data_IF_016745705645
#
_entry.id   IF_016745705645
#
_cell.length_a   1.000
_cell.length_b   1.000
_cell.length_c   1.000
_cell.angle_alpha   90.00
_cell.angle_beta   90.00
_cell.angle_gamma   90.00
#
_symmetry.space_group_name_H-M   'P 1'
#
loop_
_entity.id
_entity.type
_entity.pdbx_description
1 polymer ?
#
# COMPACT_ATOMS: atom_id res chain seq x y z
N UNK A 1 -0.04 -8.67 -8.88
CA UNK A 1 1.28 -7.55 -8.68
C UNK A 1 1.04 -6.65 -9.13
N UNK A 2 0.72 -6.47 -10.72
CA UNK A 2 0.30 -5.32 -12.03
C UNK A 2 -0.89 -4.56 -11.41
N UNK A 3 -1.86 -5.21 -11.22
CA UNK A 3 -3.61 -4.58 -11.06
C UNK A 3 -3.11 -3.42 -9.61
N UNK A 4 -2.61 -3.96 -8.33
CA UNK A 4 -2.03 -3.04 -6.86
C UNK A 4 -0.90 -2.31 -7.76
N UNK A 5 -0.19 -2.52 -8.71
CA UNK A 5 0.88 -1.00 -8.75
C UNK A 5 0.23 -0.13 -9.82
N UNK A 6 -1.23 -0.78 -11.14
CA UNK A 6 -1.75 0.07 -11.20
C UNK A 6 -2.67 0.94 -10.47
N UNK A 7 -3.60 0.42 -9.94
CA UNK A 7 -4.34 1.20 -9.00
C UNK A 7 -3.77 1.65 -7.33
N UNK A 8 -2.57 1.44 -7.10
CA UNK A 8 -1.69 2.35 -6.48
C UNK A 8 -1.26 3.55 -6.63
N UNK A 9 -1.01 3.25 -8.17
CA UNK A 9 -0.23 4.65 -8.97
C UNK A 9 -1.29 5.29 -9.38
N UNK A 10 -2.37 4.77 -10.38
CA UNK A 10 -3.24 5.75 -11.27
C UNK A 10 -4.15 6.48 -10.74
N UNK A 11 -4.68 5.51 -9.21
CA UNK A 11 -5.47 6.44 -8.43
C UNK A 11 -4.92 7.23 -7.75
N UNK A 12 -4.00 7.28 -6.85
CA UNK A 12 -3.28 8.61 -6.29
C UNK A 12 -3.06 10.09 -7.22
N UNK A 13 -2.56 9.25 -8.46
CA UNK A 13 -2.25 10.43 -9.88
C UNK A 13 -3.41 10.87 -10.29
N UNK A 14 -4.48 10.31 -10.84
CA UNK A 14 -5.65 10.99 -11.42
C UNK A 14 -6.00 11.40 -10.09
N UNK A 15 -6.79 11.38 -8.92
CA UNK A 15 -7.18 12.15 -7.95
C UNK A 15 -5.91 13.23 -7.57
N UNK A 16 -5.34 13.64 -7.99
CA UNK A 16 -4.13 14.69 -7.58
C UNK A 16 -4.57 15.88 -9.00
N UNK A 17 -4.58 14.90 -10.13
CA UNK A 17 -5.02 15.84 -11.74
C UNK A 17 -6.43 16.07 -11.35
N UNK A 18 -7.38 15.39 -10.93
CA UNK A 18 -8.87 16.14 -10.81
C UNK A 18 -8.83 17.10 -9.62
N UNK A 19 -7.84 17.17 -8.91
CA UNK A 19 -8.45 18.21 -7.39
C UNK A 19 -7.10 19.30 -8.11
N UNK A 20 -6.57 19.01 -8.97
CA UNK A 20 -5.74 20.56 -9.22
C UNK A 20 -6.25 21.08 -10.68
N UNK A 21 -6.99 20.06 -11.61
CA UNK A 21 -7.33 20.77 -13.15
C UNK A 21 -9.07 20.78 -13.11
N UNK A 22 -9.81 19.51 -12.38
CA UNK A 22 -11.24 19.25 -12.69
C UNK A 22 -11.80 20.28 -11.47
N UNK A 23 -11.09 19.99 -10.16
CA UNK A 23 -11.98 21.24 -9.39
C UNK A 23 -12.52 22.92 -9.71
N UNK A 24 -10.98 23.12 -9.76
CA UNK A 24 -11.39 24.67 -10.03
C UNK A 24 -11.89 25.01 -11.28
N UNK A 25 -12.37 24.13 -12.33
CA UNK A 25 -13.02 24.77 -13.07
C UNK A 25 -14.77 24.86 -12.59
N UNK A 26 -14.76 23.83 -11.73
CA UNK A 26 -16.01 23.61 -11.19
C UNK A 26 -16.39 24.55 -9.90
N UNK A 27 -15.58 24.44 -9.24
CA UNK A 27 -15.49 25.31 -7.79
C UNK A 27 -14.48 26.00 -7.97
N UNK A 28 -14.75 27.36 -7.02
CA UNK A 28 -13.46 28.44 -6.37
C UNK A 28 -13.09 27.83 -5.92
N UNK A 29 -12.11 26.65 -5.83
CA UNK A 29 -10.51 26.12 -5.50
C UNK A 29 -9.19 27.20 -5.28
N UNK A 30 -8.83 27.55 -3.97
CA UNK A 30 -7.27 27.83 -4.23
C UNK A 30 -6.23 27.13 -5.01
N UNK A 31 -5.94 27.82 -6.32
CA UNK A 31 -4.85 26.63 -7.07
C UNK A 31 -3.24 27.16 -6.36
N UNK A 32 -2.79 26.40 -6.07
CA UNK A 32 -1.34 26.61 -5.58
C UNK A 32 -0.31 25.74 -6.86
N UNK A 33 0.97 26.71 -6.92
CA UNK A 33 1.59 26.64 -8.09
C UNK A 33 2.64 25.14 -7.70
N UNK A 34 2.92 24.42 -8.79
CA UNK A 34 3.97 23.18 -8.54
C UNK A 34 3.41 22.10 -7.09
N UNK A 35 1.78 22.38 -6.49
CA UNK A 35 1.73 21.13 -6.14
C UNK A 35 0.87 19.82 -6.49
N UNK A 36 0.87 19.97 -7.96
CA UNK A 36 1.29 18.67 -8.70
C UNK A 36 2.60 17.65 -8.30
N UNK A 37 3.99 18.35 -8.41
CA UNK A 37 5.76 18.14 -8.74
C UNK A 37 5.69 17.71 -7.02
N UNK A 38 5.40 18.86 -6.17
CA UNK A 38 5.39 18.40 -4.74
C UNK A 38 4.61 16.68 -4.23
N UNK A 39 3.40 16.84 -4.49
CA UNK A 39 3.00 15.49 -4.67
C UNK A 39 3.44 14.25 -4.78
N UNK A 40 3.97 14.61 -6.44
CA UNK A 40 4.75 13.31 -7.08
C UNK A 40 5.93 12.41 -6.68
N UNK A 41 6.70 13.73 -6.12
CA UNK A 41 7.94 13.47 -5.33
C UNK A 41 7.41 12.88 -4.03
N UNK A 42 6.34 13.22 -3.47
CA UNK A 42 6.20 12.30 -1.98
C UNK A 42 5.59 11.36 -2.13
N UNK A 43 4.81 11.21 -3.56
CA UNK A 43 4.37 9.79 -3.84
C UNK A 43 5.56 8.76 -3.80
N UNK A 44 6.64 8.61 -4.62
CA UNK A 44 7.42 8.48 -5.18
C UNK A 44 8.54 8.16 -3.97
N UNK A 45 8.90 9.10 -3.06
CA UNK A 45 9.18 8.44 -1.53
C UNK A 45 8.69 7.94 -0.89
N UNK A 46 7.67 8.16 -0.87
CA UNK A 46 6.77 7.07 0.43
C UNK A 46 6.71 5.98 -0.47
N UNK A 47 6.85 5.60 -1.71
CA UNK A 47 6.79 4.22 -2.36
C UNK A 47 8.32 3.38 -2.39
N UNK A 48 9.41 4.12 -2.42
CA UNK A 48 10.92 3.66 -2.50
C UNK A 48 10.85 3.70 -0.66
N UNK A 49 10.57 4.26 0.57
CA UNK A 49 10.96 4.25 1.56
C UNK A 49 10.41 3.03 2.33
N UNK A 50 8.81 2.88 1.63
CA UNK A 50 8.47 1.55 1.97
C UNK A 50 8.68 0.03 1.56
N UNK A 51 9.04 0.35 -0.12
CA UNK A 51 9.90 -1.02 -0.53
C UNK A 51 11.39 -1.40 0.09
N UNK A 52 12.46 -0.23 0.58
CA UNK A 52 13.10 -0.38 0.96
C UNK A 52 12.61 -1.25 2.67
N UNK A 53 12.37 -0.52 3.37
CA UNK A 53 11.61 -1.02 4.80
C UNK A 53 11.06 -2.38 4.67
N UNK A 54 10.38 -3.16 3.74
CA UNK A 54 9.99 -4.22 3.45
C UNK A 54 10.97 -5.31 3.05
N UNK A 55 11.63 -4.58 2.67
CA UNK A 55 12.65 -5.64 1.60
C UNK A 55 13.99 -5.64 3.15
N UNK A 56 14.08 -4.79 3.63
CA UNK A 56 15.25 -4.82 5.04
C UNK A 56 14.30 -5.73 5.95
N UNK A 57 13.52 -5.57 6.09
CA UNK A 57 12.75 -6.41 7.24
C UNK A 57 12.71 -7.92 6.89
N UNK A 58 12.24 -7.86 5.41
CA UNK A 58 12.27 -9.40 5.34
C UNK A 58 13.52 -9.83 5.42
N UNK A 59 14.92 -9.54 4.77
CA UNK A 59 16.06 -10.11 5.20
C UNK A 59 16.73 -10.09 6.44
N UNK A 60 16.19 -9.37 8.08
CA UNK A 60 15.77 -9.51 8.69
C UNK A 60 15.23 -10.34 9.92
N UNK A 61 13.84 -11.31 9.40
CA UNK A 61 12.84 -12.13 10.00
C UNK A 61 13.40 -13.58 9.36
N UNK A 62 13.66 -13.58 8.18
CA UNK A 62 14.02 -15.00 7.99
C UNK A 62 12.53 -16.04 7.78
N UNK A 63 11.00 -15.46 7.81
CA UNK A 63 10.26 -16.31 8.43
C UNK A 63 10.16 -17.05 6.76
N UNK A 64 9.64 -18.54 7.56
CA UNK A 64 9.43 -19.29 6.22
C UNK A 64 7.90 -19.17 5.86
N UNK A 65 8.00 -19.46 4.52
CA UNK A 65 6.50 -19.45 3.21
C UNK A 65 5.80 -20.42 3.60
N UNK A 66 4.40 -20.82 3.75
CA UNK A 66 3.97 -21.44 3.69
C UNK A 66 4.11 -22.85 2.91
N UNK A 67 4.74 -22.39 1.74
CA UNK A 67 4.96 -23.56 0.27
C UNK A 67 6.63 -23.90 0.43
N UNK A 68 7.20 -23.08 1.13
CA UNK A 68 8.70 -23.19 1.31
C UNK A 68 9.31 -24.77 1.12
N UNK A 69 8.94 -25.86 1.30
CA UNK A 69 9.60 -27.05 0.82
C UNK A 69 9.13 -27.41 -0.87
N UNK A 70 8.30 -26.57 -1.09
CA UNK A 70 8.10 -26.76 -2.68
C UNK A 70 9.22 -25.94 -3.27
N UNK A 71 9.11 -24.92 -2.67
CA UNK A 71 10.30 -23.53 -3.55
C UNK A 71 11.72 -23.81 -3.10
N UNK A 72 12.44 -24.81 -2.28
CA UNK A 72 13.24 -25.27 -2.21
C UNK A 72 13.94 -26.69 -2.60
N UNK A 73 12.62 -27.56 -3.30
CA UNK A 73 12.76 -28.81 -3.32
C UNK A 73 13.48 -29.83 -2.79
N UNK A 74 12.82 -29.68 -1.26
CA UNK A 74 13.14 -30.56 -0.33
C UNK A 74 13.12 -32.23 -0.63
N UNK A 75 14.21 -32.85 -0.07
CA UNK A 75 14.31 -33.76 -0.80
C UNK A 75 13.93 -34.94 0.82
N UNK A 76 12.93 -35.72 0.15
CA UNK A 76 11.99 -36.52 0.78
C UNK A 76 12.95 -38.13 1.04
N UNK A 77 13.63 -38.54 0.35
CA UNK A 77 14.18 -39.16 0.64
C UNK A 77 15.42 -39.44 1.21
N UNK A 78 16.10 -38.42 1.68
CA UNK A 78 17.35 -38.23 2.55
C UNK A 78 16.36 -38.13 4.44
N UNK A 79 17.18 -39.31 5.13
CA UNK A 79 16.55 -39.37 6.52
C UNK A 79 17.81 -37.85 7.17
N UNK A 80 16.81 -36.74 7.80
CA UNK A 80 17.41 -35.69 8.08
C UNK A 80 17.80 -36.17 9.50
N UNK A 81 19.36 -35.38 9.42
CA UNK A 81 19.99 -36.05 10.67
C UNK A 81 19.84 -34.73 11.94
N UNK A 82 19.17 -33.68 11.11
CA UNK A 82 19.13 -32.43 12.43
C UNK A 82 19.94 -31.23 11.89
N UNK A 83 21.21 -31.85 10.86
CA UNK A 83 22.06 -30.40 10.68
C UNK A 83 22.17 -30.05 9.21
N UNK A 84 21.97 -31.50 8.13
CA UNK A 84 21.68 -31.16 6.95
C UNK A 84 20.68 -30.31 6.81
N UNK A 85 21.12 -29.32 5.37
CA UNK A 85 20.34 -28.57 4.87
C UNK A 85 19.56 -29.40 3.68
N UNK A 86 18.17 -30.38 3.18
CA UNK A 86 17.96 -30.84 2.96
C UNK A 86 17.27 -29.92 1.19
N UNK A 87 17.63 -28.84 1.27
CA UNK A 87 16.77 -27.96 0.09
C UNK A 87 18.17 -28.10 -1.05
N UNK A 88 17.34 -28.68 -2.10
CA UNK A 88 18.16 -28.59 -3.52
C UNK A 88 18.36 -27.28 -3.99
N UNK A 89 17.74 -26.44 -3.66
CA UNK A 89 17.64 -25.19 -4.68
C UNK A 89 18.14 -23.80 -3.47
N UNK A 90 18.81 -23.71 -3.09
CA UNK A 90 19.80 -22.28 -2.70
C UNK A 90 18.60 -21.16 -2.70
N UNK A 91 18.54 -20.90 -4.01
CA UNK A 91 17.48 -19.94 -4.39
C UNK A 91 15.93 -20.06 -4.00
N UNK A 92 15.49 -20.68 -4.35
CA UNK A 92 14.36 -21.49 -3.46
C UNK A 92 14.41 -20.85 -1.92
N UNK A 93 15.08 -21.52 -1.56
CA UNK A 93 15.45 -21.54 0.06
C UNK A 93 15.68 -19.91 0.78
N UNK A 94 16.43 -18.97 0.07
CA UNK A 94 15.96 -17.72 0.57
C UNK A 94 14.99 -16.88 -0.28
N UNK A 95 14.08 -17.35 -1.20
CA UNK A 95 12.92 -16.90 -1.26
C UNK A 95 11.98 -17.54 -0.49
N UNK A 96 11.98 -18.51 -0.04
CA UNK A 96 10.96 -19.20 0.72
C UNK A 96 11.35 -18.58 1.89
N UNK A 97 12.37 -17.94 2.81
CA UNK A 97 12.55 -16.91 3.72
C UNK A 97 12.26 -16.03 4.15
N UNK A 98 11.91 -14.95 3.08
CA UNK A 98 11.44 -13.91 2.74
C UNK A 98 9.50 -13.86 2.72
N UNK A 99 9.35 -14.31 3.74
CA UNK A 99 7.44 -14.38 3.92
C UNK A 99 6.54 -12.95 4.49
N UNK A 100 7.50 -12.73 5.24
CA UNK A 100 7.20 -11.58 6.00
C UNK A 100 8.00 -9.95 6.10
N UNK A 101 7.52 -8.76 6.36
CA UNK A 101 6.02 -8.64 5.81
C UNK A 101 5.41 -8.22 4.42
N UNK A 102 4.08 -8.78 4.04
CA UNK A 102 3.72 -8.58 3.05
C UNK A 102 4.09 -7.35 1.89
N UNK A 103 4.93 -7.39 0.70
CA UNK A 103 4.74 -6.37 -0.06
C UNK A 103 4.06 -5.63 -0.63
N UNK A 104 2.65 -5.83 -0.80
CA UNK A 104 1.65 -5.57 -1.22
C UNK A 104 1.18 -4.84 -0.43
N UNK A 105 1.10 -5.69 0.57
CA UNK A 105 0.26 -4.62 1.63
C UNK A 105 0.90 -3.29 2.13
N UNK A 106 2.31 -3.39 2.51
CA UNK A 106 3.40 -2.25 2.47
C UNK A 106 2.86 -1.20 1.12
N UNK A 107 3.35 -1.52 0.26
CA UNK A 107 2.63 -0.66 -1.07
C UNK A 107 1.57 0.04 -1.37
N UNK A 108 0.24 -0.87 -0.90
CA UNK A 108 -1.09 0.10 -0.69
C UNK A 108 -1.20 0.96 0.37
N UNK A 109 -0.74 0.92 1.56
CA UNK A 109 -0.59 1.66 2.91
C UNK A 109 0.28 3.02 2.51
N UNK A 110 1.31 2.63 1.75
CA UNK A 110 2.14 4.03 1.59
C UNK A 110 1.62 4.93 0.42
N UNK A 111 0.74 4.52 -0.49
CA UNK A 111 0.09 5.10 -1.73
C UNK A 111 -1.05 5.69 -0.87
N UNK A 112 -1.80 5.00 -0.17
CA UNK A 112 -3.61 5.36 -0.10
C UNK A 112 -2.63 5.83 1.21
N UNK A 113 -2.12 5.95 2.09
CA UNK A 113 -1.99 6.88 3.14
C UNK A 113 -1.37 8.53 2.43
N UNK A 114 -0.88 8.54 1.43
CA UNK A 114 0.07 9.94 1.08
C UNK A 114 -1.26 10.10 0.46
N UNK A 115 -1.93 9.52 -0.54
CA UNK A 115 -3.16 10.45 -1.06
C UNK A 115 -4.68 10.76 -0.02
N UNK A 116 -4.48 9.73 1.37
CA UNK A 116 -5.58 10.32 1.99
C UNK A 116 -4.78 11.78 3.03
N UNK A 117 -3.57 11.74 3.11
CA UNK A 117 -2.90 12.58 3.87
C UNK A 117 -3.01 14.14 2.87
N UNK A 118 -2.45 14.08 1.43
CA UNK A 118 -2.92 14.81 0.68
C UNK A 118 -4.44 15.84 0.26
N UNK A 119 -5.46 14.46 0.30
CA UNK A 119 -6.78 15.18 0.40
C UNK A 119 -7.08 15.95 1.84
N UNK A 120 -6.91 15.73 2.94
CA UNK A 120 -7.00 15.91 4.14
C UNK A 120 -6.14 17.38 4.00
N UNK A 121 -5.05 17.77 4.02
CA UNK A 121 -4.83 18.93 3.60
C UNK A 121 -4.86 19.66 3.00
N UNK A 122 -5.86 19.15 1.58
CA UNK A 122 -6.84 20.23 0.09
C UNK A 122 -8.02 20.67 1.10
N UNK A 123 -8.44 19.66 1.97
CA UNK A 123 -9.56 20.24 2.18
C UNK A 123 -9.49 20.85 3.83
N UNK A 124 -8.39 21.29 4.38
CA UNK A 124 -7.92 21.94 5.55
C UNK A 124 -7.92 23.56 5.11
N UNK A 125 -7.53 23.49 3.67
CA UNK A 125 -7.01 24.93 3.15
C UNK A 125 -8.37 25.35 3.23
N UNK A 126 -9.17 24.92 1.95
CA UNK A 126 -10.70 25.30 1.72
C UNK A 126 -11.56 25.58 2.90
N UNK A 127 -10.79 25.67 3.95
CA UNK A 127 -11.71 25.68 5.25
C UNK A 127 -11.50 27.26 6.43
N UNK A 128 -10.19 27.67 5.28
CA UNK A 128 -10.04 29.48 5.76
C UNK A 128 -10.93 30.22 6.14
N UNK A 129 -11.73 30.30 4.76
CA UNK A 129 -13.34 30.99 4.75
C UNK A 129 -14.54 30.31 5.63
N UNK A 130 -14.38 31.27 6.91
CA UNK A 130 -14.45 30.85 8.47
C UNK A 130 -16.39 31.63 7.94
N UNK A 131 -17.16 31.03 6.81
CA UNK A 131 -18.71 31.12 6.90
C UNK A 131 -19.60 29.82 7.05
N UNK A 132 -20.15 30.25 8.54
CA UNK A 132 -20.97 28.84 8.74
C UNK A 132 -22.42 28.66 8.36
N UNK A 133 -22.27 28.25 7.31
CA UNK A 133 -23.96 27.59 6.90
C UNK A 133 -24.22 25.83 7.14
N UNK A 134 -25.32 25.24 7.89
CA UNK A 134 -25.74 23.79 8.34
C UNK A 134 -25.10 22.83 7.25
N UNK A 135 -25.76 23.68 5.83
CA UNK A 135 -25.55 22.59 4.55
C UNK A 135 -24.59 22.57 4.21
N UNK A 136 -23.14 23.01 5.09
CA UNK A 136 -21.89 22.85 4.36
C UNK A 136 -21.29 22.17 5.64
N UNK A 137 -21.71 22.23 6.51
CA UNK A 137 -21.58 21.37 7.79
C UNK A 137 -21.41 18.98 6.92
N UNK A 138 -22.34 19.15 6.31
CA UNK A 138 -22.30 17.54 6.17
C UNK A 138 -21.92 17.77 4.66
N UNK A 139 -21.52 18.29 3.79
CA UNK A 139 -20.45 18.23 3.13
C UNK A 139 -19.09 18.50 3.09
N UNK A 140 -18.75 18.87 4.69
CA UNK A 140 -17.55 19.02 5.52
C UNK A 140 -17.37 16.80 5.81
N UNK A 141 -18.26 16.94 6.49
CA UNK A 141 -18.65 15.48 6.74
C UNK A 141 -18.08 14.72 5.73
N UNK A 142 -18.75 14.97 4.79
CA UNK A 142 -18.54 14.22 3.58
C UNK A 142 -17.20 13.97 2.77
N UNK A 143 -16.92 15.12 2.92
CA UNK A 143 -15.23 15.42 2.37
C UNK A 143 -13.89 14.66 3.28
N UNK A 144 -14.44 14.67 4.29
CA UNK A 144 -13.86 13.77 5.65
C UNK A 144 -14.15 12.34 5.36
N UNK A 145 -15.27 11.93 5.11
CA UNK A 145 -15.48 10.63 4.87
C UNK A 145 -14.53 9.84 3.55
N UNK A 146 -14.93 10.85 2.73
CA UNK A 146 -14.03 10.79 1.30
C UNK A 146 -12.69 10.77 0.99
N UNK A 147 -12.00 11.71 2.14
CA UNK A 147 -10.90 11.56 2.42
C UNK A 147 -10.15 10.01 2.87
N UNK A 148 -10.79 9.57 4.12
CA UNK A 148 -10.60 8.31 4.78
C UNK A 148 -10.77 7.12 4.07
N UNK A 149 -12.07 6.60 2.79
CA UNK A 149 -12.03 6.00 1.28
C UNK A 149 -10.46 5.25 0.79
N UNK A 150 -10.01 5.82 0.49
CA UNK A 150 -8.59 5.28 -0.16
C UNK A 150 -7.46 4.64 1.62
N UNK A 151 -8.02 4.73 2.55
CA UNK A 151 -7.56 3.78 3.35
C UNK A 151 -7.90 3.09 3.89
N UNK A 152 -9.48 2.98 3.98
CA UNK A 152 -10.19 1.52 3.98
C UNK A 152 -10.25 0.79 2.72
N UNK A 153 -9.64 1.06 1.85
CA UNK A 153 -9.19 0.59 0.21
C UNK A 153 -8.03 -0.33 0.52
N UNK A 154 -7.19 0.84 1.41
CA UNK A 154 -5.66 -0.23 1.68
C UNK A 154 -5.65 -0.94 3.13
N UNK A 155 -6.81 -1.01 3.96
CA UNK A 155 -7.26 -2.31 4.31
C UNK A 155 -8.08 -3.39 3.96
N UNK A 156 -9.04 -3.09 3.35
CA UNK A 156 -9.29 -4.32 2.45
C UNK A 156 -7.87 -4.90 1.40
N UNK A 157 -7.30 -4.27 1.17
CA UNK A 157 -6.37 -4.58 0.03
C UNK A 157 -5.33 -5.62 1.15
N UNK A 158 -4.80 -5.15 2.68
CA UNK A 158 -4.49 -5.76 3.46
C UNK A 158 -4.75 -7.08 4.14
N UNK A 159 -6.31 -7.11 3.97
CA UNK A 159 -7.40 -8.39 4.69
C UNK A 159 -7.57 -9.10 3.43
N UNK A 160 -7.37 -8.81 2.08
CA UNK A 160 -7.55 -10.17 0.85
C UNK A 160 -6.22 -10.77 0.84
N UNK A 161 -5.14 -9.70 1.13
CA UNK A 161 -3.51 -10.12 1.22
C UNK A 161 -3.46 -11.31 2.11
N UNK A 162 -3.82 -11.02 3.47
CA UNK A 162 -3.42 -11.88 4.65
C UNK A 162 -4.77 -13.35 4.72
N UNK A 163 -5.79 -13.24 4.32
CA UNK A 163 -6.69 -14.28 3.74
C UNK A 163 -6.22 -15.21 2.18
N UNK A 164 -5.99 -14.56 1.30
CA UNK A 164 -4.90 -15.83 0.63
C UNK A 164 -4.04 -16.54 1.09
N UNK A 165 -2.82 -15.63 2.17
CA UNK A 165 -1.51 -16.07 2.17
C UNK A 165 -2.24 -17.30 3.44
N UNK A 166 -3.30 -16.77 4.40
CA UNK A 166 -4.08 -18.04 5.15
C UNK A 166 -4.88 -19.10 4.34
N UNK A 167 -5.16 -18.92 3.48
CA UNK A 167 -6.28 -20.16 2.32
C UNK A 167 -5.46 -20.99 2.05
N UNK A 168 -4.14 -20.67 1.72
CA UNK A 168 -3.17 -22.12 1.35
C UNK A 168 -2.39 -22.71 2.79
N UNK A 169 -2.52 -22.15 3.81
CA UNK A 169 -1.90 -22.62 4.79
C UNK A 169 -2.94 -24.00 5.43
N UNK A 170 -3.87 -23.92 5.15
CA UNK A 170 -5.21 -24.97 5.88
C UNK A 170 -6.01 -25.80 4.59
N UNK A 171 -5.21 -25.79 3.68
CA UNK A 171 -6.17 -27.01 2.34
C UNK A 171 -5.47 -27.67 2.30
N UNK A 172 -6.27 -28.66 2.80
CA UNK A 172 -6.06 -29.97 2.81
C UNK A 172 -5.54 -30.61 1.12
#
# INVERSE_FOLDING_TARGET
MWLLLAFGICLPIGANLVVNYALPAFCQVRVIAHDTRDFLLSLFQSIAMATFMTQFTKNITGRFRPCFYDMCKWNQDAVWDGVTNLCTSAAGEKEGRKSFPSGHASFAWSTMLVLTLYLLGRSRLKCANRSTSMLRGGKKTLTMFLCCLPLLLAVYICITRSVDNWHRHFGW
#
